data_IF_877626447508
#
_entry.id   IF_877626447508
#
_cell.length_a   1.000
_cell.length_b   1.000
_cell.length_c   1.000
_cell.angle_alpha   90.00
_cell.angle_beta   90.00
_cell.angle_gamma   90.00
#
_symmetry.space_group_name_H-M   'P 1'
#
loop_
_entity.id
_entity.type
_entity.pdbx_description
1 polymer ?
#
# COMPACT_ATOMS: atom_id res chain seq x y z
N UNK A 1 14.05 18.42 -2.78
CA UNK A 1 13.00 17.38 -2.21
C UNK A 1 13.34 16.63 -1.77
N UNK A 2 13.80 15.87 0.00
CA UNK A 2 14.54 15.20 0.49
C UNK A 2 13.87 13.78 0.28
N UNK A 3 14.07 13.05 -1.14
CA UNK A 3 13.82 11.44 -1.11
C UNK A 3 13.28 10.89 0.18
N UNK A 4 13.75 11.59 1.88
CA UNK A 4 13.74 10.48 2.69
C UNK A 4 12.36 10.45 3.37
N UNK A 5 11.39 11.80 2.84
CA UNK A 5 9.92 11.96 3.43
C UNK A 5 9.30 10.54 2.91
N UNK A 6 8.85 10.50 1.21
CA UNK A 6 8.31 9.66 0.65
C UNK A 6 8.53 8.51 1.03
N UNK A 7 10.08 8.21 1.27
CA UNK A 7 10.17 6.95 1.74
C UNK A 7 9.22 6.51 3.44
N UNK A 8 9.57 7.02 4.14
CA UNK A 8 9.24 7.29 5.49
C UNK A 8 7.66 6.72 5.71
N UNK A 9 6.76 7.60 4.60
CA UNK A 9 5.20 7.33 4.40
C UNK A 9 4.76 6.00 3.75
N UNK A 10 5.66 5.11 2.47
CA UNK A 10 5.40 4.04 1.89
C UNK A 10 6.49 2.96 2.88
N UNK A 11 7.16 3.39 4.02
CA UNK A 11 7.61 2.31 4.71
C UNK A 11 6.41 2.12 6.12
N UNK A 12 6.46 3.12 6.67
CA UNK A 12 5.07 3.00 7.44
C UNK A 12 3.65 1.95 6.93
N UNK A 13 3.23 2.57 6.05
CA UNK A 13 2.10 1.34 5.72
C UNK A 13 3.04 -0.28 4.83
N UNK A 14 3.70 -0.40 4.85
CA UNK A 14 4.53 -1.59 4.39
C UNK A 14 4.69 -2.25 5.81
N UNK A 15 5.10 -1.05 7.02
CA UNK A 15 5.64 -1.99 7.94
C UNK A 15 4.03 -2.36 9.00
N UNK A 16 3.34 -1.69 8.52
CA UNK A 16 1.62 -2.01 9.12
C UNK A 16 1.67 -3.22 8.47
N UNK A 17 1.34 -3.42 7.46
CA UNK A 17 0.38 -5.03 6.42
C UNK A 17 1.71 -5.94 6.66
N UNK A 18 3.63 -5.93 7.12
CA UNK A 18 3.80 -6.90 7.59
C UNK A 18 3.60 -7.17 8.53
N UNK A 19 3.11 -6.17 9.62
CA UNK A 19 3.39 -6.64 10.78
C UNK A 19 1.78 -7.23 11.22
N UNK A 20 0.74 -7.17 10.62
CA UNK A 20 -0.68 -7.82 10.17
C UNK A 20 -0.21 -9.41 10.33
N UNK A 21 1.03 -9.75 9.29
CA UNK A 21 1.27 -10.87 8.91
C UNK A 21 2.30 -11.67 9.82
N UNK A 22 2.38 -10.59 11.28
CA UNK A 22 3.37 -11.40 12.29
C UNK A 22 4.81 -11.50 11.07
N UNK A 23 5.15 -10.10 10.52
CA UNK A 23 6.88 -10.27 9.70
C UNK A 23 7.31 -8.77 9.99
N UNK A 24 8.46 -9.06 9.49
CA UNK A 24 9.27 -7.81 9.40
C UNK A 24 9.22 -7.76 7.84
N UNK A 25 9.72 -5.61 7.81
CA UNK A 25 9.56 -5.43 6.28
C UNK A 25 10.91 -6.01 5.88
N UNK A 26 11.07 -6.61 4.85
CA UNK A 26 12.55 -7.28 3.92
C UNK A 26 12.76 -6.55 2.74
N UNK A 27 13.47 -5.96 2.53
CA UNK A 27 13.96 -5.11 1.11
C UNK A 27 15.50 -6.39 0.34
N UNK A 28 14.74 -6.86 -0.84
CA UNK A 28 15.56 -7.80 -1.52
C UNK A 28 17.29 -7.19 -2.13
N UNK A 29 18.38 -7.45 -1.88
CA UNK A 29 19.41 -6.97 -2.06
C UNK A 29 19.33 -6.34 -3.71
N UNK A 30 19.05 -7.48 -4.64
CA UNK A 30 18.72 -7.17 -5.86
C UNK A 30 17.31 -7.52 -6.73
N UNK A 31 17.50 -7.20 -7.71
CA UNK A 31 15.94 -7.73 -8.46
C UNK A 31 16.60 -9.16 -8.49
N UNK A 32 17.57 -9.16 -9.29
CA UNK A 32 17.73 -10.64 -9.93
C UNK A 32 18.11 -11.61 -8.51
N UNK A 33 17.68 -11.21 -7.14
CA UNK A 33 17.89 -12.34 -6.14
C UNK A 33 16.55 -12.74 -6.01
N UNK A 34 15.59 -12.29 -6.70
CA UNK A 34 13.79 -13.00 -6.60
C UNK A 34 14.21 -14.07 -7.05
N UNK A 35 13.73 -14.94 -6.26
CA UNK A 35 13.04 -16.26 -7.31
C UNK A 35 11.95 -16.65 -7.39
N UNK A 36 10.96 -17.81 -7.12
CA UNK A 36 10.15 -18.27 -7.22
C UNK A 36 9.76 -18.07 -5.76
N UNK A 37 10.15 -18.43 -4.54
CA UNK A 37 10.28 -17.72 -3.17
C UNK A 37 10.67 -16.67 -2.39
N UNK A 38 10.43 -15.92 -1.62
CA UNK A 38 11.18 -14.69 -0.73
C UNK A 38 10.70 -15.04 0.74
N UNK A 39 12.21 -15.57 1.17
CA UNK A 39 12.38 -15.31 3.02
C UNK A 39 12.17 -14.01 2.91
N UNK A 40 10.86 -14.32 4.13
CA UNK A 40 10.48 -13.07 5.29
C UNK A 40 11.28 -13.36 6.42
N UNK A 41 11.92 -12.51 7.41
CA UNK A 41 11.68 -12.83 8.96
C UNK A 41 10.31 -12.57 9.32
N UNK A 42 10.15 -13.99 10.84
CA UNK A 42 9.14 -13.83 10.97
C UNK A 42 9.35 -12.86 12.89
N UNK A 43 8.16 -12.40 12.75
CA UNK A 43 8.29 -11.47 14.41
C UNK A 43 7.40 -12.24 15.69
N UNK A 44 6.35 -13.43 15.01
CA UNK A 44 5.86 -14.44 15.69
C UNK A 44 5.29 -15.78 14.95
N UNK A 45 5.36 -16.66 15.42
CA UNK A 45 5.06 -17.73 14.51
C UNK A 45 3.14 -17.99 14.89
N UNK A 46 2.45 -17.32 14.24
CA UNK A 46 1.10 -16.45 14.12
C UNK A 46 0.68 -17.22 12.83
N UNK A 47 -0.70 -16.28 12.12
CA UNK A 47 -1.20 -16.10 10.92
C UNK A 47 -0.24 -15.68 9.98
N UNK A 48 0.34 -16.64 9.15
CA UNK A 48 1.30 -16.29 8.38
C UNK A 48 0.43 -15.87 6.81
N UNK A 49 1.07 -15.09 5.73
CA UNK A 49 0.38 -14.78 4.46
C UNK A 49 0.63 -16.13 3.52
N UNK A 50 0.17 -16.26 2.56
CA UNK A 50 -0.19 -17.12 1.53
C UNK A 50 1.35 -17.00 0.68
N UNK A 51 1.34 -15.58 0.39
CA UNK A 51 2.33 -15.06 -0.78
C UNK A 51 2.63 -13.80 -0.61
N UNK A 52 4.09 -13.16 -1.09
CA UNK A 52 4.44 -12.45 -1.39
C UNK A 52 4.56 -11.17 -2.32
N UNK A 53 3.84 -10.50 -2.71
CA UNK A 53 3.60 -9.65 -4.21
C UNK A 53 4.96 -9.18 -4.39
N UNK A 54 6.25 -9.27 -5.41
CA UNK A 54 7.26 -8.11 -6.00
C UNK A 54 6.70 -6.85 -6.45
N UNK A 55 6.41 -6.01 -6.30
CA UNK A 55 5.60 -4.93 -6.88
C UNK A 55 6.74 -3.90 -7.18
N UNK A 56 6.29 -3.51 -8.55
CA UNK A 56 7.09 -2.32 -9.36
C UNK A 56 5.88 -1.69 -9.98
N UNK A 57 6.58 -0.25 -10.33
CA UNK A 57 5.78 0.58 -11.10
C UNK A 57 6.39 0.13 -12.96
N UNK A 58 5.57 0.84 -13.98
CA UNK A 58 5.93 0.57 -15.11
C UNK A 58 7.10 1.56 -15.93
N UNK A 59 7.05 2.71 -15.24
CA UNK A 59 8.65 3.40 -15.08
C UNK A 59 9.52 3.40 -13.82
N UNK A 60 9.46 1.94 -13.41
CA UNK A 60 10.14 1.86 -12.74
C UNK A 60 12.08 1.12 -13.14
N UNK A 61 12.64 2.25 -12.83
CA UNK A 61 14.09 1.73 -13.14
C UNK A 61 14.66 0.59 -13.36
N UNK A 62 15.12 -0.52 -13.51
CA UNK A 62 15.40 -1.71 -13.23
C UNK A 62 16.24 -2.51 -12.00
N UNK A 63 16.94 -0.98 -11.86
CA UNK A 63 17.70 -0.98 -10.75
C UNK A 63 17.55 -0.62 -9.37
N UNK A 64 16.16 -0.75 -9.15
CA UNK A 64 15.65 -0.83 -8.00
C UNK A 64 14.81 -1.68 -7.93
N UNK A 65 15.21 -2.84 -7.22
CA UNK A 65 14.37 -3.69 -6.30
C UNK A 65 12.99 -3.70 -6.15
N UNK A 66 12.39 -4.60 -6.49
CA UNK A 66 10.76 -4.37 -6.51
C UNK A 66 10.44 -4.44 -4.69
N UNK A 67 9.04 -3.46 -4.08
CA UNK A 67 9.07 -3.72 -2.99
C UNK A 67 8.31 -5.06 -2.56
N UNK A 68 8.17 -5.70 -1.26
CA UNK A 68 8.02 -7.04 -1.34
C UNK A 68 6.23 -6.73 -0.10
N UNK A 69 5.32 -6.91 -0.54
CA UNK A 69 4.45 -6.93 0.54
C UNK A 69 3.91 -8.47 0.13
N UNK A 70 3.72 -8.94 1.27
CA UNK A 70 3.10 -10.05 2.29
C UNK A 70 1.71 -9.92 1.77
N UNK A 71 0.88 -11.09 1.23
CA UNK A 71 -0.60 -11.06 1.08
C UNK A 71 -1.35 -12.71 1.39
N UNK A 72 -2.34 -12.35 2.06
CA UNK A 72 -3.10 -13.91 2.12
C UNK A 72 -4.07 -13.84 0.29
N UNK A 73 -3.66 -14.65 0.24
CA UNK A 73 -4.30 -14.58 -1.68
C UNK A 73 -6.28 -14.66 -1.09
N UNK A 74 -6.73 -15.56 -0.38
CA UNK A 74 -8.33 -15.19 -0.03
C UNK A 74 -8.92 -14.09 0.30
N UNK A 75 -8.05 -13.28 0.69
CA UNK A 75 -8.78 -12.01 1.65
C UNK A 75 -8.11 -11.05 0.40
N UNK A 76 -7.07 -11.38 -0.34
CA UNK A 76 -7.02 -10.20 -2.00
C UNK A 76 -7.90 -10.47 -2.82
N UNK A 77 -8.39 -12.10 -3.19
CA UNK A 77 -9.37 -11.73 -4.03
C UNK A 77 -11.12 -11.68 -3.41
N UNK A 78 -11.51 -11.23 -2.09
CA UNK A 78 -12.61 -10.66 -2.06
C UNK A 78 -12.58 -9.66 -2.08
N UNK A 79 -11.39 -9.08 -1.62
CA UNK A 79 -11.21 -7.37 -1.73
C UNK A 79 -10.52 -6.72 -2.72
N UNK A 80 -10.68 -7.29 -3.40
CA UNK A 80 -10.04 -6.86 -5.58
C UNK A 80 -10.65 -7.96 -6.14
N UNK A 81 -11.10 -6.93 -7.37
CA UNK A 81 -11.64 -7.52 -8.84
C UNK A 81 -10.64 -8.15 -9.60
N UNK A 82 -8.87 -7.70 -9.45
CA UNK A 82 -7.98 -7.99 -10.42
C UNK A 82 -7.32 -9.21 -9.84
N UNK A 83 -7.55 -10.33 -11.16
CA UNK A 83 -7.38 -11.89 -10.60
C UNK A 83 -5.77 -11.79 -11.01
N UNK A 84 -5.50 -12.44 -9.54
CA UNK A 84 -3.55 -12.41 -9.80
C UNK A 84 -3.31 -13.72 -10.51
N UNK A 85 -4.43 -14.38 -11.07
CA UNK A 85 -3.76 -15.51 -11.59
C UNK A 85 -3.24 -16.44 -10.50
N UNK A 86 -2.97 -16.84 -9.40
CA UNK A 86 -2.79 -17.34 -8.38
C UNK A 86 -3.87 -18.56 -8.22
N UNK A 87 -3.93 -19.55 -8.38
CA UNK A 87 -4.79 -20.49 -7.66
C UNK A 87 -4.84 -21.04 -6.56
N UNK A 88 -5.86 -20.69 -5.86
CA UNK A 88 -6.48 -21.08 -3.88
C UNK A 88 -5.87 -22.36 -3.54
N UNK A 89 -5.53 -22.39 -2.82
CA UNK A 89 -4.66 -23.16 -1.90
C UNK A 89 -5.73 -24.44 -1.73
N UNK A 90 -5.61 -25.71 -2.46
CA UNK A 90 -7.18 -26.47 -1.98
C UNK A 90 -7.31 -26.59 -0.30
N UNK A 91 -8.73 -26.68 -0.35
CA UNK A 91 -9.18 -26.82 1.17
C UNK A 91 -8.46 -28.45 2.07
N UNK A 92 -8.17 -27.42 2.82
CA UNK A 92 -6.79 -28.26 3.65
C UNK A 92 -5.52 -28.33 3.47
N UNK A 93 -5.01 -27.63 3.02
CA UNK A 93 -3.71 -27.21 2.89
C UNK A 93 -3.10 -25.98 3.87
N UNK A 94 -1.99 -26.25 4.46
CA UNK A 94 -1.12 -25.64 5.35
C UNK A 94 -0.88 -24.07 4.51
N UNK A 95 -0.89 -23.27 5.86
CA UNK A 95 -0.22 -22.11 5.47
C UNK A 95 1.08 -22.17 5.50
N UNK A 96 2.18 -20.85 4.78
CA UNK A 96 3.74 -21.67 5.08
C UNK A 96 3.93 -21.64 6.01
N UNK A 97 4.65 -22.84 6.78
CA UNK A 97 5.47 -23.20 7.34
C UNK A 97 7.01 -22.60 7.95
N UNK A 98 7.33 -21.30 9.52
CA UNK A 98 7.71 -21.04 9.60
C UNK A 98 9.15 -22.04 10.27
N UNK A 99 10.33 -21.47 9.55
CA UNK A 99 11.63 -22.34 9.76
C UNK A 99 12.75 -21.67 11.09
N UNK A 100 13.48 -22.16 11.46
CA UNK A 100 14.85 -21.50 12.11
C UNK A 100 15.75 -21.64 11.18
N UNK A 101 16.11 -20.52 10.82
CA UNK A 101 17.45 -20.07 10.30
C UNK A 101 18.72 -19.87 10.71
N UNK A 102 19.81 -20.60 10.42
CA UNK A 102 21.05 -19.61 11.35
C UNK A 102 21.72 -18.54 10.39
N UNK A 103 22.00 -17.75 11.09
CA UNK A 103 22.38 -16.02 10.51
C UNK A 103 23.65 -15.87 11.38
N UNK A 104 25.03 -15.84 11.28
CA UNK A 104 26.06 -15.88 12.04
C UNK A 104 25.83 -17.35 13.40
N UNK A 105 26.26 -16.18 14.59
CA UNK A 105 25.53 -16.74 15.75
C UNK A 105 23.94 -16.90 16.31
N UNK A 106 23.04 -16.18 15.86
CA UNK A 106 21.56 -16.13 15.60
C UNK A 106 20.88 -17.01 15.19
N UNK A 107 19.90 -17.49 16.22
CA UNK A 107 18.53 -18.45 15.12
C UNK A 107 17.80 -17.62 14.96
N UNK A 108 17.37 -17.09 14.14
CA UNK A 108 16.18 -15.93 13.28
C UNK A 108 15.11 -17.16 12.64
N UNK A 109 13.72 -16.43 12.92
CA UNK A 109 12.70 -17.22 12.42
C UNK A 109 12.16 -16.46 11.20
N UNK A 110 12.27 -18.02 9.86
CA UNK A 110 11.77 -17.61 8.09
C UNK A 110 10.94 -18.22 7.77
N UNK A 111 9.76 -17.43 7.39
CA UNK A 111 9.21 -18.07 6.44
C UNK A 111 9.69 -18.23 4.80
N UNK A 112 9.68 -19.53 3.92
CA UNK A 112 9.73 -18.73 2.42
C UNK A 112 8.47 -19.05 1.98
N UNK A 113 8.05 -17.66 1.44
CA UNK A 113 6.60 -17.24 0.68
C UNK A 113 7.03 -17.36 -0.92
N UNK A 114 6.20 -18.16 -1.32
CA UNK A 114 5.96 -17.82 -3.11
C UNK A 114 5.44 -16.59 -3.47
N UNK A 115 6.30 -15.97 -4.62
CA UNK A 115 6.80 -14.67 -5.51
C UNK A 115 5.46 -14.55 -6.29
N UNK A 116 4.64 -13.74 -6.24
CA UNK A 116 4.46 -13.15 -7.64
C UNK A 116 4.11 -11.71 -7.95
N UNK A 117 4.81 -11.61 -9.23
CA UNK A 117 5.06 -10.47 -9.74
C UNK A 117 3.66 -9.25 -10.08
N UNK A 118 3.97 -8.44 -9.14
CA UNK A 118 2.29 -7.35 -9.87
C UNK A 118 3.28 -5.55 -10.36
N UNK A 119 2.56 -5.58 -11.63
CA UNK A 119 3.38 -3.91 -11.98
C UNK A 119 1.94 -3.04 -11.33
N UNK A 120 1.92 -2.09 -10.84
CA UNK A 120 0.40 -1.02 -10.48
C UNK A 120 1.04 0.26 -10.49
N UNK A 121 0.25 1.06 -10.85
CA UNK A 121 0.39 2.38 -11.27
C UNK A 121 1.43 3.00 -10.11
N UNK A 122 1.49 3.06 -8.80
CA UNK A 122 1.84 3.46 -7.90
C UNK A 122 2.30 2.78 -6.50
N UNK A 123 3.44 2.63 -6.58
CA UNK A 123 4.01 1.14 -5.46
C UNK A 123 3.92 2.07 -4.13
N UNK A 124 4.20 3.17 -3.85
CA UNK A 124 3.94 3.34 -2.63
C UNK A 124 2.85 3.67 -1.78
N UNK A 125 1.37 3.96 -2.37
CA UNK A 125 -0.04 3.60 -2.30
C UNK A 125 -0.19 2.39 -2.05
N UNK A 126 0.00 1.56 -2.37
CA UNK A 126 -0.23 -0.20 -2.33
C UNK A 126 -0.26 -0.49 -1.06
N UNK A 127 0.62 -1.02 -0.06
CA UNK A 127 0.34 -1.08 1.24
C UNK A 127 -0.74 -0.61 1.70
N UNK A 128 -1.57 0.80 1.37
CA UNK A 128 -2.50 1.32 2.36
C UNK A 128 -3.85 0.75 2.04
N UNK A 129 -3.81 0.63 0.65
CA UNK A 129 -4.94 0.11 -0.19
C UNK A 129 -4.85 -1.59 0.17
N UNK A 130 -3.62 -2.09 -0.03
CA UNK A 130 -4.22 -3.50 0.50
C UNK A 130 -4.58 -3.92 1.81
N UNK A 131 -3.76 -3.05 2.96
CA UNK A 131 -4.51 -2.84 3.85
C UNK A 131 -5.83 -2.94 4.56
N UNK A 132 -6.58 -2.27 3.81
CA UNK A 132 -8.37 -1.83 3.42
C UNK A 132 -9.10 -3.34 3.15
N UNK A 133 -8.10 -3.13 1.24
CA UNK A 133 -8.62 -3.94 0.60
C UNK A 133 -8.92 -5.24 0.92
N UNK A 134 -8.28 -5.94 1.81
CA UNK A 134 -8.27 -7.13 2.67
C UNK A 134 -8.60 -7.57 3.80
N UNK A 135 -9.44 -6.57 4.29
CA UNK A 135 -9.96 -5.69 5.40
C UNK A 135 -9.41 -5.84 6.65
N UNK A 136 -7.58 -6.10 6.79
CA UNK A 136 -6.66 -6.26 7.39
C UNK A 136 -7.29 -4.87 8.32
N UNK A 137 -7.45 -3.84 7.98
CA UNK A 137 -7.45 -2.66 8.84
C UNK A 137 -9.02 -2.24 8.64
N UNK A 138 -9.87 -1.78 9.22
CA UNK A 138 -11.46 -1.88 8.98
C UNK A 138 -12.30 0.14 9.34
N UNK A 139 -11.31 0.26 10.09
CA UNK A 139 -11.63 2.02 10.73
C UNK A 139 -11.39 3.49 9.24
N UNK A 140 -12.34 3.27 8.81
CA UNK A 140 -12.16 4.49 7.48
C UNK A 140 -12.04 5.59 7.92
N UNK A 141 -12.00 5.85 8.97
CA UNK A 141 -11.24 7.43 9.39
C UNK A 141 -9.97 7.16 9.29
N UNK A 142 -9.15 6.30 9.26
CA UNK A 142 -7.66 5.89 9.17
C UNK A 142 -7.53 6.12 7.92
N UNK A 143 -8.11 5.70 6.84
CA UNK A 143 -7.86 5.53 5.72
C UNK A 143 -8.45 7.06 5.33
N UNK A 144 -9.80 8.16 5.63
CA UNK A 144 -9.44 9.23 5.68
C UNK A 144 -8.16 9.86 5.70
N UNK A 145 -8.00 9.87 7.31
CA UNK A 145 -6.68 10.68 7.81
C UNK A 145 -5.58 10.31 7.07
N UNK A 146 -5.36 9.35 6.28
CA UNK A 146 -4.32 8.96 5.74
C UNK A 146 -3.99 9.71 4.09
N UNK A 147 -5.14 10.20 4.33
CA UNK A 147 -5.43 10.69 2.72
C UNK A 147 -5.42 12.29 2.56
N UNK A 148 -6.22 12.57 3.47
CA UNK A 148 -6.31 13.77 3.50
C UNK A 148 -5.48 14.61 4.89
N UNK A 149 -5.35 15.77 5.06
CA UNK A 149 -5.12 16.30 6.54
C UNK A 149 -6.26 16.09 7.26
N UNK A 150 -6.26 16.07 8.68
CA UNK A 150 -7.17 16.20 9.73
C UNK A 150 -8.57 17.50 9.54
N UNK A 151 -8.06 18.48 9.61
CA UNK A 151 -8.68 19.77 9.78
C UNK A 151 -9.20 19.61 8.07
N UNK A 152 -9.05 18.74 7.16
CA UNK A 152 -9.32 18.72 5.98
C UNK A 152 -10.71 18.10 5.91
N UNK A 153 -11.00 17.12 6.58
CA UNK A 153 -11.48 15.71 6.96
C UNK A 153 -12.97 16.27 7.82
N UNK A 154 -12.26 17.10 8.59
CA UNK A 154 -13.42 18.09 9.56
C UNK A 154 -14.52 18.48 9.03
N UNK A 155 -14.33 18.97 8.03
CA UNK A 155 -15.29 19.19 6.86
C UNK A 155 -16.28 19.04 6.31
N UNK A 156 -16.28 17.02 6.53
CA UNK A 156 -16.87 16.66 5.86
C UNK A 156 -18.16 16.52 6.02
N UNK A 157 -19.43 16.68 5.44
CA UNK A 157 -18.86 16.15 3.72
C UNK A 157 -18.82 17.67 2.99
N UNK A 158 -18.74 18.76 3.28
CA UNK A 158 -18.75 20.11 2.52
C UNK A 158 -17.70 19.95 1.44
N UNK A 159 -17.41 19.04 0.36
CA UNK A 159 -16.40 19.16 -0.42
C UNK A 159 -15.74 20.40 -0.63
N UNK A 160 -16.28 21.51 -0.91
CA UNK A 160 -16.14 23.06 -1.54
C UNK A 160 -15.11 23.77 -0.50
N UNK A 161 -15.04 23.52 0.85
CA UNK A 161 -15.03 23.94 1.98
C UNK A 161 -13.64 22.92 2.58
N UNK A 162 -13.77 21.43 2.16
CA UNK A 162 -12.55 20.86 2.15
C UNK A 162 -11.48 21.28 1.29
N UNK A 163 -12.08 21.76 0.23
CA UNK A 163 -10.81 21.59 -1.41
C UNK A 163 -10.27 23.17 -1.30
N UNK A 164 -11.08 24.29 -0.49
CA UNK A 164 -10.76 25.35 -0.27
C UNK A 164 -9.32 25.23 1.03
N UNK A 165 -9.68 24.38 1.87
CA UNK A 165 -8.41 24.54 3.40
C UNK A 165 -7.62 24.01 2.72
N UNK A 166 -8.19 22.92 1.71
CA UNK A 166 -6.65 21.69 1.03
C UNK A 166 -5.57 23.01 0.59
N UNK A 167 -6.32 23.63 -0.15
CA UNK A 167 -5.76 24.55 -0.76
C UNK A 167 -5.15 25.50 -0.58
N UNK A 168 -4.91 25.89 0.75
CA UNK A 168 -3.98 26.91 1.17
C UNK A 168 -2.74 26.18 2.41
N UNK A 169 -2.44 24.56 1.81
CA UNK A 169 -1.38 24.17 2.85
C UNK A 169 -0.31 24.51 1.86
N UNK A 170 0.85 24.50 2.69
CA UNK A 170 2.08 24.53 1.93
C UNK A 170 2.72 23.85 1.19
N UNK A 171 3.38 24.20 -0.31
CA UNK A 171 3.45 23.69 -1.38
C UNK A 171 3.99 22.49 -1.89
N UNK A 172 4.70 21.57 -0.78
CA UNK A 172 5.12 20.82 -0.45
C UNK A 172 4.51 19.57 0.23
N UNK A 173 3.45 20.14 1.27
CA UNK A 173 2.93 19.28 1.38
C UNK A 173 1.40 19.06 1.07
N UNK A 174 1.19 19.97 0.39
CA UNK A 174 -0.22 19.88 -0.93
C UNK A 174 0.83 19.01 -2.59
N UNK A 175 2.00 18.93 -2.91
CA UNK A 175 2.68 18.40 -3.50
C UNK A 175 2.62 16.71 -3.08
N UNK A 176 2.98 16.47 -1.50
CA UNK A 176 2.57 15.16 -1.47
C UNK A 176 1.46 14.74 -1.27
N UNK A 177 0.47 15.26 -0.75
CA UNK A 177 -0.66 14.97 -0.63
C UNK A 177 -1.58 14.62 -2.37
N UNK A 178 -1.25 15.74 -3.09
CA UNK A 178 -1.91 14.97 -4.67
C UNK A 178 -1.14 13.78 -5.51
N UNK A 179 0.33 13.68 -5.30
CA UNK A 179 0.88 12.65 -5.58
C UNK A 179 0.37 11.19 -4.59
N UNK A 180 -0.09 11.21 -3.76
CA UNK A 180 -0.36 10.06 -3.09
C UNK A 180 -1.86 9.61 -3.35
N UNK A 181 -2.79 10.64 -3.18
CA UNK A 181 -4.43 10.80 -3.61
C UNK A 181 -4.31 10.30 -4.93
N UNK A 182 -3.75 10.90 -5.69
CA UNK A 182 -3.45 10.36 -7.09
C UNK A 182 -3.02 9.05 -7.55
N UNK A 183 -2.16 8.67 -6.79
CA UNK A 183 -1.29 7.45 -6.71
C UNK A 183 -2.35 6.23 -6.25
N UNK A 184 -3.24 6.24 -5.16
CA UNK A 184 -3.87 5.60 -4.84
C UNK A 184 -5.36 5.35 -5.52
N UNK A 185 -5.72 6.33 -6.25
CA UNK A 185 -6.79 6.46 -6.90
C UNK A 185 -6.56 5.71 -8.17
N UNK A 186 -5.47 6.10 -8.55
CA UNK A 186 -5.08 4.84 -9.98
C UNK A 186 -4.95 3.16 -9.31
N UNK A 187 -4.30 2.98 -8.34
CA UNK A 187 -4.48 1.95 -7.76
C UNK A 187 -6.03 0.99 -7.91
N UNK A 188 -6.78 1.99 -7.01
CA UNK A 188 -8.19 1.43 -7.08
C UNK A 188 -8.58 1.10 -8.58
N UNK A 189 -8.49 2.05 -9.18
CA UNK A 189 -9.12 1.34 -10.85
C UNK A 189 -8.28 0.74 -11.75
N UNK A 190 -6.81 0.35 -11.07
CA UNK A 190 -6.75 -0.95 -11.99
C UNK A 190 -6.39 -2.32 -10.93
N UNK A 191 -6.79 -2.36 -9.82
CA UNK A 191 -6.97 -3.37 -9.41
C UNK A 191 -8.57 -3.30 -8.50
N UNK A 192 -9.39 -2.37 -8.90
CA UNK A 192 -10.63 -2.99 -8.86
C UNK A 192 -11.12 -3.12 -7.06
N UNK A 193 -11.08 -2.25 -6.50
CA UNK A 193 -11.71 -2.58 -4.85
C UNK A 193 -13.32 -2.38 -4.97
N UNK A 194 -13.50 -3.88 -4.28
CA UNK A 194 -14.53 -4.10 -4.06
C UNK A 194 -15.83 -3.50 -3.30
N UNK A 195 -15.27 -3.21 -2.12
CA UNK A 195 -15.58 -2.43 -0.82
C UNK A 195 -16.11 -0.96 -1.74
N UNK A 196 -17.37 -0.92 -1.51
CA UNK A 196 -17.74 0.76 -1.96
C UNK A 196 -17.27 1.94 -0.88
N UNK A 197 -17.65 1.58 -0.01
CA UNK A 197 -16.81 2.66 0.93
C UNK A 197 -15.61 3.05 1.18
N UNK A 198 -14.63 1.82 0.94
CA UNK A 198 -13.87 2.47 0.66
C UNK A 198 -13.03 3.25 -0.71
N UNK A 199 -13.70 2.69 -1.89
CA UNK A 199 -13.77 3.47 -3.19
C UNK A 199 -14.13 4.73 -3.05
N UNK A 200 -15.38 4.54 -2.15
CA UNK A 200 -16.12 6.20 -1.86
C UNK A 200 -14.85 7.12 -1.41
N UNK A 201 -14.55 7.17 -0.34
CA UNK A 201 -13.26 7.71 0.48
C UNK A 201 -12.03 8.30 -0.36
N UNK A 202 -11.52 7.63 -1.41
CA UNK A 202 -10.32 7.15 -1.80
C UNK A 202 -10.78 8.75 -2.78
N UNK A 203 -12.30 7.78 -4.04
CA UNK A 203 -12.93 8.91 -4.60
C UNK A 203 -12.91 10.56 -4.45
N UNK A 204 -13.33 10.87 -3.19
CA UNK A 204 -13.68 12.14 -2.40
C UNK A 204 -12.33 12.52 -2.29
N UNK A 205 -11.19 11.91 -1.34
CA UNK A 205 -9.99 12.21 -1.59
C UNK A 205 -9.61 12.94 -2.42
N UNK A 206 -9.52 11.95 -3.86
CA UNK A 206 -9.36 12.61 -5.17
C UNK A 206 -9.84 13.89 -5.99
N UNK A 207 -11.04 13.78 -5.43
CA UNK A 207 -11.68 14.92 -5.69
C UNK A 207 -11.45 16.39 -5.03
N UNK A 208 -11.84 15.90 -4.07
CA UNK A 208 -11.29 17.41 -3.27
C UNK A 208 -9.54 17.70 -3.49
N UNK A 209 -8.99 17.11 -3.85
CA UNK A 209 -7.53 17.04 -4.08
C UNK A 209 -7.40 17.68 -5.34
N UNK A 210 -7.87 17.16 -6.76
CA UNK A 210 -8.13 17.79 -7.74
C UNK A 210 -8.77 19.29 -7.88
N UNK A 211 -9.68 19.21 -6.84
CA UNK A 211 -10.69 20.73 -6.65
C UNK A 211 -9.56 21.79 -6.41
N UNK A 212 -8.53 21.19 -4.94
CA UNK A 212 -8.18 22.38 -4.76
C UNK A 212 -6.89 22.65 -5.56
N UNK A 213 -6.51 21.73 -6.38
CA UNK A 213 -5.14 22.00 -7.60
C UNK A 213 -5.60 23.21 -8.54
N UNK A 214 -6.92 22.63 -8.89
CA UNK A 214 -7.56 23.93 -9.75
C UNK A 214 -7.70 25.14 -8.87
N UNK A 215 -8.20 25.45 -8.02
CA UNK A 215 -8.18 26.56 -7.35
C UNK A 215 -7.00 27.03 -6.98
N UNK A 216 -5.67 26.55 -6.69
CA UNK A 216 -4.24 27.05 -6.76
C UNK A 216 -4.23 28.09 -7.84
N UNK A 217 -4.27 27.25 -8.88
CA UNK A 217 -3.70 27.17 -10.64
C UNK A 217 -4.62 28.63 -10.98
N UNK A 218 -5.86 28.69 -10.35
CA UNK A 218 -6.60 30.09 -10.55
C UNK A 218 -5.54 30.87 -9.75
N UNK A 219 -5.53 30.94 -8.67
CA UNK A 219 -4.69 31.83 -7.81
C UNK A 219 -3.40 32.41 -8.68
N UNK A 220 -2.61 31.39 -8.82
CA UNK A 220 -1.45 31.90 -9.71
C UNK A 220 -1.97 32.65 -10.61
N UNK A 221 -2.87 32.75 -10.87
CA UNK A 221 -2.96 33.52 -12.83
C UNK A 221 -3.30 34.86 -12.26
N UNK A 222 -3.93 35.06 -11.18
CA UNK A 222 -4.41 36.75 -10.62
C UNK A 222 -2.94 37.41 -10.10
#
# INVERSE_FOLDING_TARGET
MKLTELFLFSFFFSSALCRHFNLYPTVPESSDAIGSTFNMQVSRDAHMPSHVLAVTSPDQNPSIPPVMLPIDITLFEQGFRFDLDIPLPPPGSTAPIPHLQTQGDSQILMVALPVHFLVVPHVTSLPLLLLFGMKLETYLNLLAWSLLPVNVVEEFPNAAAMSLILSRVPDDQFGRTYRHNHGIWKNTLALGITDSKIDDVVHTAWNVTAEARRIRQRAARQ
#
